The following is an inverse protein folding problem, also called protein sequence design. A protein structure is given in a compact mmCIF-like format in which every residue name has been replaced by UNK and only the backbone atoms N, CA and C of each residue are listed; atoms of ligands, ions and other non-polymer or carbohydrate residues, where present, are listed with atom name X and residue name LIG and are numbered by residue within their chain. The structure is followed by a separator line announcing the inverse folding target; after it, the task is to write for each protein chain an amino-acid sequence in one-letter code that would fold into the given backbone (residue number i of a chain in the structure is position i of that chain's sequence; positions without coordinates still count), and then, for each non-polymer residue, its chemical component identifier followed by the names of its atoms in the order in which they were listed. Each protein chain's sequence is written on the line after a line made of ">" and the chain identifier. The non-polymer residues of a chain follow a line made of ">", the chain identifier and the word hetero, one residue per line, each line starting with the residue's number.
data_IF_006352427776
#
_entry.id   IF_006352427776
#
_cell.length_a   1.000
_cell.length_b   1.000
_cell.length_c   1.000
_cell.angle_alpha   90.00
_cell.angle_beta   90.00
_cell.angle_gamma   90.00
#
_symmetry.space_group_name_H-M   'P 1'
#
loop_
_entity.id
_entity.type
_entity.pdbx_description
1 polymer ?
#
# COMPACT_ATOMS: atom_id res chain seq x y z
N UNK A 1 -3.45 15.60 43.18
CA UNK A 1 -2.82 14.38 43.64
C UNK A 1 -1.82 14.07 42.08
N UNK A 2 -0.91 14.20 42.63
CA UNK A 2 0.10 13.94 41.27
C UNK A 2 1.23 12.65 41.28
N UNK A 3 1.08 11.70 39.87
CA UNK A 3 1.70 10.82 39.69
C UNK A 3 2.04 10.58 38.69
N UNK A 4 3.44 10.72 38.39
CA UNK A 4 4.00 10.77 36.96
C UNK A 4 5.28 8.86 36.30
N UNK A 5 4.19 8.84 35.44
CA UNK A 5 4.75 7.55 35.23
C UNK A 5 5.60 7.46 34.21
N UNK A 6 7.44 7.00 34.59
CA UNK A 6 8.13 7.12 33.46
C UNK A 6 8.14 5.88 33.37
N UNK A 7 7.84 5.06 31.64
CA UNK A 7 8.15 4.68 31.08
C UNK A 7 9.77 4.57 30.28
N UNK A 8 10.69 4.07 30.90
CA UNK A 8 12.07 4.15 30.39
C UNK A 8 12.05 3.27 29.30
N UNK A 9 12.05 2.98 27.96
CA UNK A 9 12.57 1.97 27.19
C UNK A 9 14.26 1.95 27.05
N UNK A 10 14.53 0.81 27.73
CA UNK A 10 16.56 0.74 27.52
C UNK A 10 16.74 0.03 26.83
N UNK A 11 16.93 0.52 25.03
CA UNK A 11 17.73 0.13 24.60
C UNK A 11 19.09 -0.83 24.56
N UNK A 12 18.88 -2.34 24.57
CA UNK A 12 19.98 -2.86 24.96
C UNK A 12 20.72 -3.26 23.46
N UNK A 13 21.65 -2.36 23.18
CA UNK A 13 22.93 -2.95 22.13
C UNK A 13 23.55 -4.14 22.48
N UNK A 14 23.17 -4.87 21.51
CA UNK A 14 24.06 -6.16 21.73
C UNK A 14 25.05 -5.94 20.67
N UNK A 15 26.34 -5.47 21.03
CA UNK A 15 27.31 -5.65 19.78
C UNK A 15 28.23 -7.69 20.03
N UNK A 16 28.01 -8.36 18.94
CA UNK A 16 28.72 -9.57 18.74
C UNK A 16 29.82 -9.15 18.14
N UNK A 17 31.34 -8.54 18.42
CA UNK A 17 32.01 -8.60 17.49
C UNK A 17 32.63 -10.59 17.20
N UNK A 18 32.34 -10.65 15.59
CA UNK A 18 33.43 -12.47 15.96
C UNK A 18 34.23 -11.67 14.79
N UNK A 19 35.62 -11.91 15.31
CA UNK A 19 36.88 -11.60 14.25
C UNK A 19 37.13 -13.43 14.48
N UNK A 20 37.01 -13.39 12.78
CA UNK A 20 37.72 -14.96 12.48
C UNK A 20 38.70 -14.78 11.07
N UNK A 21 40.17 -14.67 11.62
CA UNK A 21 41.39 -14.68 10.40
C UNK A 21 40.90 -15.62 9.78
N UNK A 22 41.23 -15.97 8.56
CA UNK A 22 41.64 -17.57 7.83
C UNK A 22 42.66 -16.82 6.24
N UNK A 23 43.75 -16.49 6.32
CA UNK A 23 44.48 -16.50 5.35
C UNK A 23 44.48 -18.12 4.68
N UNK A 24 43.75 -18.06 3.28
CA UNK A 24 44.82 -19.22 2.13
C UNK A 24 44.94 -18.56 1.06
N UNK A 25 45.98 -18.65 0.73
CA UNK A 25 46.92 -18.43 -0.91
C UNK A 25 46.12 -19.57 -1.03
N UNK A 26 45.97 -18.88 -2.38
CA UNK A 26 45.40 -20.20 -3.84
C UNK A 26 45.34 -19.63 -5.19
N UNK A 27 45.67 -20.17 -5.94
CA UNK A 27 46.02 -19.08 -7.38
C UNK A 27 45.08 -19.28 -8.09
N UNK A 28 45.44 -18.11 -9.28
CA UNK A 28 44.93 -18.02 -11.17
C UNK A 28 43.89 -19.30 -11.40
N UNK A 29 42.37 -18.41 -11.47
CA UNK A 29 41.32 -19.10 -12.75
C UNK A 29 40.54 -17.75 -12.79
N UNK A 30 40.58 -17.12 -13.73
CA UNK A 30 39.59 -16.41 -14.69
C UNK A 30 38.38 -16.98 -14.60
N UNK A 31 37.80 -17.13 -13.88
CA UNK A 31 36.19 -17.24 -14.09
C UNK A 31 35.30 -15.90 -13.87
N UNK A 32 34.92 -15.33 -14.82
CA UNK A 32 33.93 -14.02 -14.81
C UNK A 32 32.43 -15.11 -14.30
N UNK A 33 32.23 -15.62 -13.25
CA UNK A 33 31.36 -15.59 -12.06
C UNK A 33 30.55 -14.26 -12.90
N UNK A 34 29.43 -14.43 -13.64
CA UNK A 34 28.07 -13.72 -13.55
C UNK A 34 27.25 -14.15 -12.19
N UNK A 35 27.66 -13.55 -11.63
CA UNK A 35 26.48 -13.64 -10.52
C UNK A 35 25.38 -13.77 -10.92
N UNK A 36 24.27 -14.16 -11.04
CA UNK A 36 22.96 -14.40 -11.37
C UNK A 36 22.24 -12.94 -10.30
N UNK A 37 22.13 -11.94 -11.14
CA UNK A 37 21.40 -10.54 -9.83
C UNK A 37 19.94 -11.72 -9.51
N UNK A 38 20.07 -11.89 -8.14
CA UNK A 38 18.97 -12.52 -7.76
C UNK A 38 17.72 -11.05 -7.76
N UNK A 39 17.11 -11.42 -8.96
CA UNK A 39 16.25 -11.00 -9.31
C UNK A 39 14.83 -11.18 -8.19
N UNK A 40 14.57 -10.46 -7.21
CA UNK A 40 13.91 -10.64 -6.15
C UNK A 40 12.32 -10.63 -6.82
N UNK A 41 11.96 -12.24 -6.96
CA UNK A 41 10.94 -12.40 -7.36
C UNK A 41 10.32 -12.62 -5.69
N UNK A 42 9.94 -11.31 -4.79
CA UNK A 42 8.69 -11.57 -3.98
C UNK A 42 7.69 -11.03 -4.96
N UNK A 43 7.02 -12.27 -5.03
CA UNK A 43 5.55 -12.73 -5.48
C UNK A 43 4.56 -12.00 -4.44
N UNK A 44 4.59 -10.67 -4.79
CA UNK A 44 3.46 -9.78 -4.07
C UNK A 44 2.35 -10.66 -4.73
N UNK A 45 0.97 -11.23 -3.76
CA UNK A 45 -0.23 -11.26 -4.54
C UNK A 45 -0.56 -10.49 -5.35
N UNK A 46 -1.25 -10.69 -6.80
CA UNK A 46 -1.85 -9.73 -7.33
C UNK A 46 -2.91 -9.16 -6.47
N UNK A 47 -2.88 -7.77 -6.35
CA UNK A 47 -4.32 -6.96 -5.88
C UNK A 47 -5.55 -6.67 -7.18
N UNK A 48 -6.29 -7.26 -6.42
CA UNK A 48 -7.96 -6.96 -7.70
C UNK A 48 -8.53 -5.66 -7.06
N UNK A 49 -8.30 -4.65 -7.74
CA UNK A 49 -8.76 -3.41 -7.22
C UNK A 49 -10.30 -3.11 -7.92
N UNK A 50 -11.41 -2.81 -7.20
CA UNK A 50 -12.63 -2.72 -7.34
C UNK A 50 -13.38 -1.09 -7.36
N UNK A 51 -13.76 -0.06 -8.51
CA UNK A 51 -14.26 0.98 -8.71
C UNK A 51 -15.81 1.16 -7.97
N UNK A 52 -15.52 2.01 -6.92
CA UNK A 52 -17.19 1.73 -6.61
C UNK A 52 -18.06 3.15 -7.08
N UNK A 53 -19.09 3.14 -7.87
CA UNK A 53 -19.57 3.63 -8.98
C UNK A 53 -21.20 3.60 -9.28
N UNK A 54 -21.47 2.26 -9.39
CA UNK A 54 -23.10 1.99 -9.71
C UNK A 54 -23.60 1.47 -8.32
N UNK A 55 -24.95 1.25 -8.61
CA UNK A 55 -26.33 1.13 -7.11
C UNK A 55 -26.98 0.09 -8.39
N UNK A 56 -26.02 -1.15 -8.23
CA UNK A 56 -27.53 -2.53 -8.95
C UNK A 56 -26.45 -2.71 -10.33
N UNK A 57 -25.49 -2.69 -10.57
CA UNK A 57 -25.03 -3.06 -11.72
C UNK A 57 -23.17 -3.35 -11.38
N UNK A 58 -23.08 -4.39 -11.66
CA UNK A 58 -21.22 -4.99 -11.63
C UNK A 58 -20.56 -3.64 -12.03
N UNK A 59 -19.37 -3.37 -10.53
CA UNK A 59 -18.48 -2.56 -10.74
C UNK A 59 -17.46 -2.76 -10.99
N UNK A 60 -16.57 -1.94 -11.93
CA UNK A 60 -15.55 -1.94 -12.94
C UNK A 60 -14.31 -2.53 -11.83
N UNK A 61 -13.47 -3.97 -12.20
CA UNK A 61 -12.80 -4.21 -11.59
C UNK A 61 -11.28 -4.70 -12.63
N UNK A 62 -10.16 -4.71 -12.25
CA UNK A 62 -8.77 -4.74 -12.84
C UNK A 62 -7.44 -5.13 -11.72
N UNK A 63 -6.80 -5.89 -11.83
CA UNK A 63 -5.98 -6.65 -11.42
C UNK A 63 -4.66 -5.80 -11.54
N UNK A 64 -3.90 -5.44 -10.63
CA UNK A 64 -2.49 -4.43 -10.48
C UNK A 64 -1.50 -5.73 -11.16
N UNK A 65 -0.32 -5.18 -11.37
CA UNK A 65 0.83 -5.79 -11.69
C UNK A 65 1.52 -5.61 -10.22
N UNK A 66 2.56 -6.56 -10.36
CA UNK A 66 3.24 -6.92 -9.03
C UNK A 66 4.07 -5.24 -8.71
N UNK A 67 4.42 -4.88 -9.62
CA UNK A 67 4.82 -3.49 -9.70
C UNK A 67 3.96 -2.39 -9.00
N UNK A 68 2.66 -2.14 -9.41
CA UNK A 68 1.58 -1.42 -9.10
C UNK A 68 1.02 -2.04 -7.35
N UNK A 69 0.90 -3.24 -7.59
CA UNK A 69 1.20 -3.64 -6.18
C UNK A 69 1.63 -3.00 -5.22
N UNK A 70 3.08 -3.60 -5.51
CA UNK A 70 4.14 -2.76 -4.16
C UNK A 70 4.37 -1.63 -3.80
N UNK A 71 3.77 -0.34 -5.39
CA UNK A 71 4.00 0.84 -5.25
C UNK A 71 2.34 1.18 -4.40
N UNK A 72 1.62 1.01 -4.10
CA UNK A 72 0.68 0.84 -3.64
C UNK A 72 0.74 0.69 -2.20
N UNK A 73 0.96 -0.42 -1.61
CA UNK A 73 1.66 -0.69 -0.90
C UNK A 73 2.57 -0.04 0.36
N UNK A 74 3.56 0.76 -0.65
CA UNK A 74 4.46 1.75 -0.12
C UNK A 74 3.55 3.27 -0.05
N UNK A 75 2.97 3.79 -1.17
CA UNK A 75 1.48 4.25 -0.54
C UNK A 75 1.46 4.88 0.88
N UNK A 76 1.00 3.48 0.66
CA UNK A 76 -0.73 3.46 2.25
C UNK A 76 0.28 3.01 3.42
N UNK A 77 1.12 3.03 3.45
CA UNK A 77 1.98 2.53 4.74
C UNK A 77 3.05 3.84 5.20
N UNK A 78 3.05 5.25 4.37
CA UNK A 78 3.19 6.24 4.40
C UNK A 78 2.31 7.33 5.05
N UNK A 79 0.93 6.46 5.23
CA UNK A 79 -0.57 7.28 5.49
C UNK A 79 0.15 7.43 7.14
N UNK A 80 -0.40 8.58 7.96
CA UNK A 80 -1.11 8.68 8.79
C UNK A 80 -2.45 8.35 9.25
N UNK A 81 -2.24 7.24 10.39
CA UNK A 81 -3.41 7.11 11.19
C UNK A 81 -4.41 8.09 11.73
N UNK A 82 -5.55 8.57 11.72
CA UNK A 82 -5.92 9.38 12.72
C UNK A 82 -7.24 8.50 13.26
N UNK A 83 -7.91 9.51 14.48
CA UNK A 83 -8.83 8.74 15.01
C UNK A 83 -10.34 9.25 13.64
N UNK A 84 -11.55 8.81 14.40
CA UNK A 84 -12.65 9.40 13.95
C UNK A 84 -13.38 8.13 12.78
N UNK A 85 -14.76 8.45 12.27
CA UNK A 85 -15.05 8.00 11.17
C UNK A 85 -14.66 8.09 10.06
N UNK A 86 -14.34 7.47 9.43
CA UNK A 86 -13.77 7.77 7.69
C UNK A 86 -15.00 8.26 6.93
N UNK A 87 -14.92 8.80 5.69
CA UNK A 87 -15.97 9.28 5.34
C UNK A 87 -16.78 8.10 4.98
N UNK A 88 -17.76 7.91 4.39
CA UNK A 88 -18.71 7.24 3.83
C UNK A 88 -19.09 7.65 2.07
N UNK A 89 -19.09 6.77 1.37
CA UNK A 89 -19.76 7.37 -0.07
C UNK A 89 -21.40 6.91 -0.20
N UNK A 90 -21.95 7.68 -0.85
CA UNK A 90 -23.57 8.17 -1.68
C UNK A 90 -23.49 7.34 -2.38
N UNK A 91 -24.39 8.24 -3.51
CA UNK A 91 -25.15 7.85 -4.97
C UNK A 91 -23.74 7.97 -5.37
N UNK A 92 -23.38 7.49 -6.95
CA UNK A 92 -22.20 7.62 -7.55
C UNK A 92 -20.97 7.33 -7.03
N UNK A 93 -20.22 7.73 -7.51
CA UNK A 93 -18.33 7.39 -6.85
C UNK A 93 -18.15 7.27 -5.59
N UNK A 94 -18.26 6.38 -4.86
CA UNK A 94 -17.72 5.96 -4.01
C UNK A 94 -16.28 4.96 -3.23
N UNK A 95 -15.45 5.46 -4.08
CA UNK A 95 -14.25 5.17 -3.96
C UNK A 95 -13.54 3.81 -4.59
N UNK A 96 -12.90 3.18 -4.19
CA UNK A 96 -11.78 2.18 -4.96
C UNK A 96 -11.57 1.34 -3.67
N UNK A 97 -12.74 -0.04 -3.76
CA UNK A 97 -11.83 -1.19 -2.58
C UNK A 97 -10.67 -2.00 -3.40
N UNK A 98 -9.75 -2.27 -2.58
CA UNK A 98 -8.50 -3.13 -3.07
C UNK A 98 -8.10 -3.99 -1.58
N UNK A 99 -7.39 -5.06 -2.35
CA UNK A 99 -7.40 -6.68 -1.07
C UNK A 99 -6.32 -5.99 -0.64
N UNK A 100 -5.71 -6.17 0.73
CA UNK A 100 -4.28 -6.36 1.28
C UNK A 100 -4.09 -7.32 1.86
N UNK A 101 -2.81 -7.77 2.48
CA UNK A 101 -2.68 -8.94 3.18
C UNK A 101 -3.85 -9.18 4.36
N UNK A 102 -3.62 -8.07 5.20
CA UNK A 102 -4.58 -8.04 6.41
C UNK A 102 -6.41 -8.22 6.00
N UNK A 103 -6.78 -7.18 5.76
CA UNK A 103 -7.98 -6.95 5.21
C UNK A 103 -8.51 -6.28 3.84
N UNK A 104 -9.44 -5.55 3.01
CA UNK A 104 -9.89 -4.84 1.99
C UNK A 104 -9.94 -3.49 2.91
N UNK A 105 -9.40 -2.76 2.13
CA UNK A 105 -9.29 -1.23 2.12
C UNK A 105 -9.91 -0.75 1.11
N UNK A 106 -10.69 0.70 1.73
CA UNK A 106 -11.41 1.70 0.52
C UNK A 106 -10.77 2.70 0.54
N UNK A 107 -10.58 3.19 -0.49
CA UNK A 107 -9.57 4.62 -0.56
C UNK A 107 -10.99 5.44 -0.78
N UNK A 108 -11.61 6.51 -0.37
CA UNK A 108 -12.82 7.57 -0.84
C UNK A 108 -12.44 8.69 -0.09
N UNK A 109 -12.70 10.00 -0.74
CA UNK A 109 -12.52 11.11 0.22
C UNK A 109 -11.40 11.41 1.00
N UNK A 110 -10.61 11.08 0.49
CA UNK A 110 -9.00 11.83 1.55
C UNK A 110 -9.06 10.59 2.55
N UNK A 111 -9.28 9.57 2.32
CA UNK A 111 -9.01 8.62 3.79
C UNK A 111 -9.37 6.94 2.74
N UNK A 112 -8.67 6.47 3.57
CA UNK A 112 -8.24 5.08 3.31
C UNK A 112 -8.40 4.28 4.59
N UNK A 113 -9.65 3.25 4.77
CA UNK A 113 -10.21 2.41 5.81
C UNK A 113 -10.11 1.20 5.73
N UNK A 114 -10.43 0.59 6.59
CA UNK A 114 -10.41 -1.58 6.67
C UNK A 114 -11.67 -1.29 6.49
N UNK A 115 -12.74 -2.55 5.88
CA UNK A 115 -13.45 -3.50 6.22
C UNK A 115 -13.78 -4.99 6.50
N UNK A 116 -14.31 -4.86 7.70
CA UNK A 116 -15.06 -4.73 8.37
C UNK A 116 -13.38 -3.31 9.31
N UNK A 117 -13.80 -2.01 9.86
CA UNK A 117 -13.21 -1.36 10.74
C UNK A 117 -13.46 -1.36 11.73
N UNK A 118 -12.38 -2.68 12.22
CA UNK A 118 -12.71 -2.78 13.78
C UNK A 118 -11.90 -2.31 14.64
N UNK A 119 -10.57 -2.26 13.91
CA UNK A 119 -9.43 -0.47 14.68
C UNK A 119 -9.87 0.61 15.21
N UNK A 120 -11.13 1.18 14.46
CA UNK A 120 -11.56 2.23 14.63
C UNK A 120 -10.55 3.37 13.76
N UNK A 121 -10.87 4.67 13.67
CA UNK A 121 -10.25 5.60 12.70
C UNK A 121 -9.64 4.87 11.17
N UNK A 122 -9.17 5.80 11.11
CA UNK A 122 -8.84 5.61 9.20
C UNK A 122 -7.06 6.16 9.25
N UNK A 123 -6.70 6.19 7.43
CA UNK A 123 -5.58 6.64 7.19
C UNK A 123 -5.97 7.85 6.60
N UNK A 124 -4.88 9.12 6.74
CA UNK A 124 -5.78 10.78 6.27
C UNK A 124 -4.83 10.48 4.97
N UNK A 125 -5.36 10.88 3.48
CA UNK A 125 -4.89 10.65 2.39
C UNK A 125 -5.54 12.16 1.68
N UNK A 126 -5.34 13.18 2.76
CA UNK A 126 -5.95 14.59 2.25
C UNK A 126 -5.84 15.33 0.86
N UNK A 127 -4.64 14.61 -0.10
CA UNK A 127 -4.39 15.17 -1.42
C UNK A 127 -4.79 13.83 -2.13
N UNK A 128 -5.66 12.80 -1.66
CA UNK A 128 -6.36 11.57 -2.37
C UNK A 128 -5.32 11.05 -3.36
N UNK A 129 -3.80 10.70 -2.95
CA UNK A 129 -2.58 9.98 -3.76
C UNK A 129 -3.15 8.38 -3.75
N UNK A 130 -3.49 8.32 -2.98
CA UNK A 130 -4.38 6.75 -2.96
C UNK A 130 -5.34 6.43 -4.57
N UNK A 131 -6.14 7.37 -4.25
CA UNK A 131 -7.34 7.18 -5.44
C UNK A 131 -7.03 7.67 -6.89
N UNK A 132 -5.77 8.45 -6.86
CA UNK A 132 -6.03 9.34 -7.83
C UNK A 132 -5.00 7.81 -8.57
N UNK A 133 -3.60 7.41 -7.74
CA UNK A 133 -3.16 6.61 -7.76
C UNK A 133 -3.76 5.24 -8.89
N UNK A 134 -4.99 4.68 -8.17
CA UNK A 134 -5.86 3.84 -8.48
C UNK A 134 -6.63 3.98 -9.87
N UNK A 135 -6.94 5.29 -10.14
CA UNK A 135 -7.76 5.62 -11.22
C UNK A 135 -7.02 5.67 -12.19
N UNK A 136 -5.59 5.73 -12.07
CA UNK A 136 -4.39 5.94 -13.24
C UNK A 136 -4.30 4.44 -13.78
N UNK A 137 -4.21 3.22 -12.61
CA UNK A 137 -4.02 2.05 -12.89
C UNK A 137 -5.38 1.37 -13.53
N UNK A 138 -6.53 2.31 -13.33
CA UNK A 138 -7.70 1.38 -13.77
C UNK A 138 -8.18 2.13 -15.66
N UNK A 139 -7.06 3.32 -15.92
CA UNK A 139 -7.67 4.06 -17.29
C UNK A 139 -7.76 3.25 -18.24
N UNK A 140 -7.80 1.93 -18.61
CA UNK A 140 -7.41 1.37 -19.45
C UNK A 140 -9.15 0.37 -19.40
N UNK A 141 -9.24 -0.11 -18.41
CA UNK A 141 -10.34 -0.60 -18.25
C UNK A 141 -11.40 0.03 -17.75
N UNK A 142 -11.59 1.14 -17.66
CA UNK A 142 -12.62 1.95 -17.14
C UNK A 142 -13.07 2.81 -18.82
N UNK A 143 -14.18 2.90 -19.03
CA UNK A 143 -14.89 3.33 -20.05
C UNK A 143 -14.18 5.43 -20.34
N UNK A 144 -14.11 6.15 -21.07
CA UNK A 144 -14.62 7.71 -20.75
C UNK A 144 -14.89 8.76 -20.01
N UNK A 145 -15.91 7.81 -20.10
CA UNK A 145 -17.03 8.72 -19.42
C UNK A 145 -16.83 8.36 -17.68
N UNK A 146 -16.93 7.27 -17.15
CA UNK A 146 -16.64 6.54 -15.56
C UNK A 146 -15.33 7.05 -14.97
N UNK A 147 -14.54 7.01 -16.61
CA UNK A 147 -12.66 7.84 -15.84
C UNK A 147 -13.16 9.51 -15.67
N UNK A 148 -13.59 10.17 -16.69
CA UNK A 148 -14.31 11.71 -16.34
C UNK A 148 -14.99 11.73 -15.27
N UNK A 149 -15.86 11.48 -15.15
CA UNK A 149 -16.75 11.32 -13.89
C UNK A 149 -15.71 10.90 -12.37
N UNK A 150 -14.99 10.03 -12.47
CA UNK A 150 -14.16 9.62 -11.34
C UNK A 150 -13.33 10.79 -10.83
N UNK A 151 -12.34 11.35 -12.09
CA UNK A 151 -11.69 12.31 -12.53
C UNK A 151 -12.13 13.58 -11.62
N UNK A 152 -13.48 14.29 -12.10
CA UNK A 152 -14.14 15.17 -12.01
C UNK A 152 -14.01 14.65 -10.28
N UNK A 153 -14.52 13.80 -9.83
CA UNK A 153 -15.51 13.56 -8.35
C UNK A 153 -13.77 13.87 -7.40
N UNK A 154 -12.61 13.61 -8.05
CA UNK A 154 -10.86 13.93 -7.51
C UNK A 154 -10.77 15.02 -7.23
N UNK A 155 -11.44 16.09 -8.09
CA UNK A 155 -10.93 17.47 -8.12
C UNK A 155 -9.99 17.60 -9.42
N UNK A 156 -10.25 17.28 -10.91
CA UNK A 156 -9.37 17.21 -11.51
C UNK A 156 -10.46 18.12 -12.46
#
# INVERSE_FOLDING_TARGET
>A
MKLPNPFMWTRRLIFVAVAATMLTTGACGAASDVQPTATDTSTAAPTTVTLGLYSGVADPTWTLTAGQSRELSSRVAQLSRVPGTAPTGGLGYHGFSFESPEATLIAYAGAVSSVPNTAGGHLSDPDRVIERFLLTTGQRQLTPVEYAEVKQALGG
#
